data_IF_547901346808
#
_entry.id   IF_547901346808
#
_cell.length_a   1.000
_cell.length_b   1.000
_cell.length_c   1.000
_cell.angle_alpha   90.00
_cell.angle_beta   90.00
_cell.angle_gamma   90.00
#
_symmetry.space_group_name_H-M   'P 1'
#
loop_
_entity.id
_entity.type
_entity.pdbx_description
1 polymer ?
#
# COMPACT_ATOMS: atom_id res chain seq x y z
N UNK A 1 1.53 39.05 22.38
CA UNK A 1 0.88 38.56 23.63
C UNK A 1 0.94 37.39 23.43
N UNK A 2 1.96 36.11 23.68
CA UNK A 2 2.08 34.78 23.54
C UNK A 2 1.12 34.02 24.71
N UNK A 3 0.37 32.76 24.00
CA UNK A 3 -0.32 32.05 25.02
C UNK A 3 0.40 31.58 26.19
N UNK A 4 -0.18 31.09 27.22
CA UNK A 4 0.25 30.48 28.19
C UNK A 4 -0.03 29.04 28.21
N UNK A 5 1.34 28.50 27.88
CA UNK A 5 0.99 26.84 28.12
C UNK A 5 -0.13 26.06 29.22
N UNK A 6 -0.75 25.36 28.42
CA UNK A 6 -1.77 24.56 29.15
C UNK A 6 -1.16 24.02 31.00
N UNK A 7 -1.95 23.78 31.81
CA UNK A 7 -1.59 23.02 33.18
C UNK A 7 -1.96 21.59 32.86
N UNK A 8 -1.34 20.86 32.66
CA UNK A 8 -1.23 19.22 31.95
C UNK A 8 -2.37 18.30 33.46
N UNK A 9 -2.56 19.01 34.69
CA UNK A 9 -3.20 18.66 35.63
C UNK A 9 -4.82 19.13 35.98
N UNK A 10 -4.95 20.58 35.01
CA UNK A 10 -6.23 21.08 34.77
C UNK A 10 -6.74 21.28 33.57
N UNK A 11 -6.47 20.90 32.86
CA UNK A 11 -6.25 20.85 31.20
C UNK A 11 -5.91 19.91 30.50
N UNK A 12 -7.31 19.11 29.83
CA UNK A 12 -7.17 18.31 28.95
C UNK A 12 -6.87 18.63 27.24
N UNK A 13 -6.06 18.00 26.77
CA UNK A 13 -5.75 18.07 25.33
C UNK A 13 -6.33 16.91 24.40
N UNK A 14 -7.70 17.73 23.78
CA UNK A 14 -8.36 16.26 23.27
C UNK A 14 -7.57 15.91 21.43
N UNK A 15 -7.57 14.40 21.65
CA UNK A 15 -6.72 14.10 20.76
C UNK A 15 -7.68 13.30 19.50
N UNK A 16 -8.99 13.48 19.85
CA UNK A 16 -9.96 12.69 19.05
C UNK A 16 -9.50 13.22 17.51
N UNK A 17 -9.63 12.89 16.62
CA UNK A 17 -9.07 12.66 15.20
C UNK A 17 -9.96 12.21 14.17
N UNK A 18 -10.76 13.08 13.81
CA UNK A 18 -12.07 13.01 12.90
C UNK A 18 -11.15 12.41 11.39
N UNK A 19 -11.24 11.34 10.58
CA UNK A 19 -10.63 11.37 9.31
C UNK A 19 -12.30 11.87 8.51
N UNK A 20 -12.04 13.03 7.24
CA UNK A 20 -13.21 12.89 6.49
C UNK A 20 -14.27 13.70 7.30
N UNK A 21 -13.82 14.22 8.47
CA UNK A 21 -15.09 14.74 9.32
C UNK A 21 -15.05 16.33 8.69
N UNK A 22 -14.84 16.64 7.58
CA UNK A 22 -15.30 18.10 6.59
C UNK A 22 -16.74 18.13 6.28
N UNK A 23 -17.37 19.40 6.47
CA UNK A 23 -18.77 19.18 6.70
C UNK A 23 -19.01 18.83 4.80
N UNK A 24 -19.74 17.35 5.11
CA UNK A 24 -20.26 17.15 3.65
C UNK A 24 -19.19 16.01 2.60
N UNK A 25 -18.23 15.84 2.72
CA UNK A 25 -16.83 15.12 2.35
C UNK A 25 -17.19 13.84 2.05
N UNK A 26 -17.48 12.80 3.18
CA UNK A 26 -18.19 11.98 3.37
C UNK A 26 -19.17 11.30 4.38
N UNK A 27 -20.05 10.11 4.12
CA UNK A 27 -20.89 9.91 4.41
C UNK A 27 -20.77 9.36 6.12
N UNK A 28 -19.58 8.49 6.11
CA UNK A 28 -19.19 7.44 7.55
C UNK A 28 -17.56 8.22 7.42
N UNK A 29 -17.17 8.91 8.41
CA UNK A 29 -15.91 9.40 8.63
C UNK A 29 -15.52 8.29 9.72
N UNK A 30 -14.27 8.06 9.78
CA UNK A 30 -13.64 7.41 10.72
C UNK A 30 -12.72 8.38 12.07
N UNK A 31 -13.80 7.74 12.92
CA UNK A 31 -13.22 8.33 14.42
C UNK A 31 -12.18 7.65 14.81
N UNK A 32 -10.78 8.12 15.04
CA UNK A 32 -9.90 7.99 15.87
C UNK A 32 -9.30 8.17 17.59
N UNK A 33 -9.54 8.11 18.26
CA UNK A 33 -8.66 8.76 19.51
C UNK A 33 -7.47 9.44 19.75
N UNK A 34 -6.76 9.19 18.62
CA UNK A 34 -5.04 10.19 18.87
C UNK A 34 -5.32 10.34 17.14
N UNK A 35 -4.44 11.25 16.98
CA UNK A 35 -4.29 11.85 15.49
C UNK A 35 -3.03 11.52 14.63
N UNK A 36 -2.79 9.61 15.76
CA UNK A 36 -1.69 9.04 15.02
C UNK A 36 -2.19 7.90 14.60
N UNK A 37 -1.98 7.49 13.25
CA UNK A 37 -1.60 6.12 12.57
C UNK A 37 -1.40 5.77 12.28
N UNK A 38 -0.89 3.71 12.32
CA UNK A 38 0.60 3.17 11.42
C UNK A 38 0.24 3.31 9.63
N UNK A 39 1.58 3.44 9.63
CA UNK A 39 1.48 4.03 7.68
C UNK A 39 1.39 1.72 7.24
N UNK A 40 0.64 2.04 5.99
CA UNK A 40 0.91 0.60 5.54
C UNK A 40 2.22 -0.01 4.97
N UNK A 41 2.46 -1.13 5.59
CA UNK A 41 3.32 -2.11 5.16
C UNK A 41 3.23 -3.56 4.74
N UNK A 42 3.63 -3.86 3.35
CA UNK A 42 2.82 -5.24 2.86
C UNK A 42 2.92 -6.38 3.74
N UNK A 43 2.15 -7.39 3.21
CA UNK A 43 2.68 -8.83 3.50
C UNK A 43 3.71 -9.10 2.50
N UNK A 44 4.71 -10.07 3.43
CA UNK A 44 5.96 -10.32 3.00
C UNK A 44 7.54 -9.20 3.12
N UNK A 45 6.95 -8.23 3.88
CA UNK A 45 7.78 -7.08 3.84
C UNK A 45 8.00 -7.19 5.66
N UNK A 46 6.41 -7.63 6.81
CA UNK A 46 6.66 -8.09 8.01
C UNK A 46 6.65 -9.24 8.42
N UNK A 47 6.59 -9.85 8.93
CA UNK A 47 6.29 -11.15 9.72
C UNK A 47 4.88 -10.61 10.00
N UNK A 48 3.89 -12.58 9.93
CA UNK A 48 2.87 -12.65 10.57
C UNK A 48 2.35 -11.84 12.03
N UNK A 49 3.57 -11.95 12.81
CA UNK A 49 3.72 -11.22 14.29
C UNK A 49 3.67 -9.76 14.29
N UNK A 50 4.45 -9.12 13.16
CA UNK A 50 5.02 -7.69 13.56
C UNK A 50 3.30 -6.92 13.15
N UNK A 51 2.59 -7.95 12.04
CA UNK A 51 1.18 -7.18 11.81
C UNK A 51 0.35 -7.12 12.77
N UNK A 52 0.56 -8.73 13.36
CA UNK A 52 -0.45 -8.70 14.50
C UNK A 52 -0.10 -8.17 15.95
N UNK A 53 1.01 -7.80 16.20
CA UNK A 53 1.98 -6.42 16.60
C UNK A 53 1.43 -5.19 16.70
N UNK A 54 1.06 -4.48 15.77
CA UNK A 54 0.55 -3.32 14.98
C UNK A 54 -0.75 -3.29 15.07
N UNK A 55 -2.00 -4.68 14.99
CA UNK A 55 -2.78 -4.39 14.65
C UNK A 55 -3.51 -4.50 16.54
N UNK A 56 -3.17 -4.99 17.43
CA UNK A 56 -3.24 -4.80 19.08
C UNK A 56 -2.77 -3.59 19.42
N UNK A 57 -1.64 -3.57 18.94
CA UNK A 57 -1.28 -1.76 19.46
C UNK A 57 -2.08 -0.60 18.80
N UNK A 58 -2.62 -0.64 17.35
CA UNK A 58 -3.43 0.08 17.06
C UNK A 58 -4.77 0.37 17.67
N UNK A 59 -5.15 -0.92 18.20
CA UNK A 59 -6.44 -1.16 19.08
C UNK A 59 -6.40 -0.76 20.19
N UNK A 60 -5.32 -0.91 21.05
CA UNK A 60 -4.81 -0.68 22.35
C UNK A 60 -4.83 0.74 22.67
N UNK A 61 -4.58 1.49 21.86
CA UNK A 61 -4.75 3.25 21.68
C UNK A 61 -5.95 3.75 21.30
N UNK A 62 -6.67 3.14 20.41
CA UNK A 62 -8.06 3.36 19.66
C UNK A 62 -7.80 3.93 18.65
N UNK A 63 -6.09 3.54 17.83
CA UNK A 63 -5.69 4.39 16.65
C UNK A 63 -6.24 3.03 15.18
N UNK A 64 -6.20 3.36 14.13
CA UNK A 64 -5.96 2.15 12.67
C UNK A 64 -4.36 2.12 12.25
N UNK A 65 -4.46 0.54 11.71
CA UNK A 65 -3.42 0.51 11.14
C UNK A 65 -4.05 0.02 9.85
N UNK A 66 -3.38 0.08 8.55
CA UNK A 66 -3.74 -0.46 7.31
C UNK A 66 -4.00 -1.74 7.44
N UNK A 67 -4.60 -2.67 7.01
CA UNK A 67 -4.93 -4.12 6.57
C UNK A 67 -3.75 -5.12 5.99
N UNK A 68 -2.76 -4.10 5.86
CA UNK A 68 -1.60 -5.04 4.81
C UNK A 68 -1.78 -5.16 3.49
N UNK A 69 -2.31 -3.87 2.89
CA UNK A 69 -1.85 -4.15 1.55
C UNK A 69 -0.39 -3.65 0.94
N UNK A 70 0.16 -4.44 0.50
CA UNK A 70 1.21 -4.21 -0.38
C UNK A 70 2.22 -5.49 -1.09
N UNK A 71 2.89 -5.48 -2.12
CA UNK A 71 3.08 -6.47 -2.31
C UNK A 71 2.64 -6.72 -4.16
N UNK A 72 1.55 -5.47 -4.03
CA UNK A 72 0.34 -5.45 -5.11
C UNK A 72 1.06 -4.80 -6.39
N UNK A 73 1.54 -5.56 -7.31
CA UNK A 73 2.36 -5.13 -8.65
C UNK A 73 1.99 -5.07 -10.26
N UNK A 74 0.88 -5.42 -9.82
CA UNK A 74 0.14 -5.42 -11.48
C UNK A 74 -1.77 -5.68 -11.32
N UNK A 75 -2.25 -4.90 -12.18
CA UNK A 75 -3.84 -5.16 -12.47
C UNK A 75 -4.47 -6.45 -11.42
N UNK A 76 -3.38 -7.36 -11.43
CA UNK A 76 -4.22 -9.37 -11.62
C UNK A 76 -3.76 -9.39 -9.99
N UNK A 77 -3.19 -8.88 -8.79
CA UNK A 77 -3.01 -8.49 -7.73
C UNK A 77 -4.45 -7.69 -7.50
N UNK A 78 -4.25 -6.53 -7.87
CA UNK A 78 -5.62 -5.94 -7.88
C UNK A 78 -6.88 -6.18 -7.99
N UNK A 79 -7.35 -7.04 -9.05
CA UNK A 79 -8.40 -7.91 -8.98
C UNK A 79 -8.40 -8.61 -8.07
N UNK A 80 -7.64 -9.41 -7.52
CA UNK A 80 -7.60 -10.47 -6.42
C UNK A 80 -7.92 -9.51 -5.30
N UNK A 81 -7.81 -8.27 -4.87
CA UNK A 81 -8.61 -7.53 -3.95
C UNK A 81 -9.57 -7.45 -4.01
N UNK A 82 -10.18 -6.49 -4.94
CA UNK A 82 -11.27 -5.91 -5.34
C UNK A 82 -12.35 -7.87 -5.13
N UNK A 83 -12.07 -8.88 -5.76
CA UNK A 83 -12.87 -9.92 -5.66
C UNK A 83 -12.76 -10.45 -3.98
N UNK A 84 -11.75 -10.25 -3.23
CA UNK A 84 -11.63 -10.56 -1.65
C UNK A 84 -12.61 -9.65 -1.26
N UNK A 85 -13.55 -8.76 -1.67
CA UNK A 85 -14.11 -7.49 -1.40
C UNK A 85 -13.71 -6.26 -0.91
N UNK A 86 -12.43 -5.96 -1.85
CA UNK A 86 -11.39 -4.67 -1.08
C UNK A 86 -12.24 -3.31 -1.83
N UNK A 87 -12.51 -2.44 -1.69
CA UNK A 87 -13.42 -1.34 -2.54
C UNK A 87 -12.27 -0.44 -2.90
N UNK A 88 -10.59 -0.10 -2.72
CA UNK A 88 -9.86 0.21 -3.51
C UNK A 88 -8.87 -0.53 -3.25
N UNK A 89 -7.66 -0.12 -3.81
CA UNK A 89 -6.26 -1.33 -3.86
C UNK A 89 -5.04 0.18 -3.55
N UNK A 90 -4.23 0.10 -3.05
CA UNK A 90 -2.98 0.95 -2.50
C UNK A 90 -1.92 0.23 -3.23
N UNK A 91 -1.29 1.02 -3.52
CA UNK A 91 0.20 0.41 -3.99
C UNK A 91 1.33 1.10 -3.58
N UNK A 92 2.24 1.43 -3.24
CA UNK A 92 3.63 2.23 -2.78
C UNK A 92 4.98 1.58 -3.65
N UNK A 93 5.43 0.15 -3.15
CA UNK A 93 6.52 0.18 -4.18
C UNK A 93 6.66 0.02 -5.77
N UNK A 94 5.83 -0.48 -5.97
CA UNK A 94 4.94 -0.81 -7.37
C UNK A 94 5.25 1.00 -8.61
N UNK A 95 4.59 1.77 -7.78
CA UNK A 95 4.52 3.06 -8.25
C UNK A 95 6.25 3.95 -8.24
N UNK A 96 6.65 3.45 -7.03
CA UNK A 96 8.13 4.13 -6.91
C UNK A 96 9.03 3.21 -8.24
N UNK A 97 8.71 2.14 -8.40
CA UNK A 97 9.62 1.33 -9.60
C UNK A 97 8.87 1.90 -10.59
N UNK A 98 7.83 2.18 -11.22
CA UNK A 98 7.30 2.81 -12.22
C UNK A 98 8.15 4.12 -12.20
N UNK A 99 8.14 5.32 -11.64
CA UNK A 99 8.95 6.50 -11.10
C UNK A 99 10.05 6.13 -11.50
N UNK A 100 10.82 5.44 -11.49
CA UNK A 100 12.07 5.11 -11.86
C UNK A 100 13.11 4.54 -10.62
N UNK A 101 12.48 4.35 -9.54
CA UNK A 101 13.31 3.73 -8.89
C UNK A 101 14.10 2.22 -9.11
N UNK A 102 15.44 2.12 -8.38
CA UNK A 102 16.39 0.94 -9.08
C UNK A 102 16.32 0.97 -10.49
N UNK A 103 16.31 1.98 -11.36
CA UNK A 103 16.60 1.72 -13.04
C UNK A 103 17.65 1.77 -13.01
N UNK A 104 18.38 1.01 -14.03
CA UNK A 104 19.89 1.07 -14.40
C UNK A 104 20.36 2.24 -14.51
N UNK A 105 19.98 3.20 -14.48
CA UNK A 105 20.86 4.56 -14.59
C UNK A 105 21.74 4.72 -13.37
N UNK A 106 22.87 5.55 -13.33
CA UNK A 106 23.87 5.79 -12.54
C UNK A 106 24.36 4.46 -11.96
N UNK A 107 24.57 3.63 -12.65
CA UNK A 107 25.37 2.06 -12.12
C UNK A 107 26.77 2.57 -11.28
N UNK A 108 27.30 2.98 -11.80
CA UNK A 108 28.74 3.61 -10.50
C UNK A 108 28.36 4.21 -8.81
N UNK A 109 26.94 4.78 -8.91
CA UNK A 109 26.65 5.23 -7.62
C UNK A 109 25.84 3.99 -6.88
N UNK A 110 25.32 2.96 -7.42
CA UNK A 110 24.92 1.89 -6.84
C UNK A 110 25.46 0.63 -6.12
N UNK A 111 27.05 0.92 -7.31
CA UNK A 111 28.07 0.24 -6.80
C UNK A 111 29.03 1.13 -5.83
N UNK A 112 29.43 2.30 -5.88
CA UNK A 112 29.58 3.19 -4.17
C UNK A 112 28.97 3.08 -2.89
N UNK A 113 27.36 2.42 -3.38
CA UNK A 113 26.36 1.99 -2.62
C UNK A 113 26.45 0.42 -1.54
N UNK A 114 28.11 -0.06 -2.76
CA UNK A 114 27.59 -1.93 -2.48
C UNK A 114 26.46 -2.20 -3.03
N UNK A 115 25.84 -1.96 -3.94
CA UNK A 115 24.66 -2.40 -4.25
C UNK A 115 24.64 -2.67 -5.43
N UNK A 116 23.23 -2.74 -6.85
CA UNK A 116 23.33 -2.87 -8.00
C UNK A 116 21.41 -2.38 -8.28
N UNK A 117 21.39 -2.01 -8.96
CA UNK A 117 19.85 -1.55 -10.06
C UNK A 117 19.10 -2.60 -10.07
N UNK A 118 17.96 -2.80 -9.36
CA UNK A 118 17.12 -3.95 -9.06
C UNK A 118 16.82 -4.45 -7.29
N UNK A 119 18.58 -4.20 -7.02
CA UNK A 119 18.31 -4.81 -5.36
C UNK A 119 18.95 -3.69 -4.88
N UNK A 120 18.59 -2.23 -4.75
CA UNK A 120 19.19 -1.27 -3.99
C UNK A 120 18.05 -0.88 -2.93
N UNK A 121 18.12 -1.08 -1.57
CA UNK A 121 17.10 -1.37 -0.52
C UNK A 121 17.74 -0.10 0.50
N UNK A 122 18.75 0.69 0.18
CA UNK A 122 19.51 2.18 0.80
C UNK A 122 18.85 3.10 0.91
N UNK A 123 17.67 3.17 1.03
CA UNK A 123 16.71 4.64 0.95
C UNK A 123 17.40 5.62 1.82
N UNK A 124 17.22 4.76 3.26
CA UNK A 124 17.42 5.23 4.80
C UNK A 124 19.02 5.95 4.65
N UNK A 125 19.69 6.11 3.62
CA UNK A 125 20.90 7.17 3.68
C UNK A 125 20.44 8.31 2.98
N UNK A 126 19.34 8.63 2.34
CA UNK A 126 19.10 9.37 1.20
C UNK A 126 20.18 9.93 0.28
N UNK A 127 21.00 8.77 -0.08
CA UNK A 127 22.22 8.72 -1.17
C UNK A 127 21.35 8.44 -2.52
N UNK A 128 19.94 8.61 -3.00
CA UNK A 128 19.40 7.55 -3.85
C UNK A 128 19.61 7.71 -4.90
N UNK A 129 20.72 6.79 -6.18
CA UNK A 129 21.09 7.44 -6.95
C UNK A 129 20.47 8.29 -8.43
N UNK A 130 19.31 7.57 -8.07
CA UNK A 130 17.96 7.79 -9.21
C UNK A 130 17.01 9.44 -9.00
N UNK A 131 17.43 9.62 -7.91
CA UNK A 131 16.87 10.72 -7.25
C UNK A 131 15.53 11.01 -6.35
N UNK A 132 15.17 9.59 -6.01
CA UNK A 132 13.46 9.07 -5.57
C UNK A 132 13.56 9.25 -4.13
N UNK A 133 14.57 8.89 -3.40
CA UNK A 133 15.03 8.94 -2.04
C UNK A 133 15.69 9.84 -1.59
N UNK A 134 16.12 10.47 -1.59
CA UNK A 134 17.17 12.12 -1.32
C UNK A 134 16.61 13.05 -0.80
N UNK A 135 16.97 14.13 0.02
CA UNK A 135 16.95 15.46 0.24
C UNK A 135 18.02 16.19 -0.51
N UNK A 136 18.81 15.51 -1.19
CA UNK A 136 20.20 16.16 -1.39
C UNK A 136 20.01 16.70 -2.93
N UNK A 137 20.18 17.97 -3.35
CA UNK A 137 19.59 19.27 -4.34
C UNK A 137 20.36 18.50 -5.85
N UNK A 138 21.50 17.94 -5.78
CA UNK A 138 22.15 17.64 -7.06
C UNK A 138 21.19 16.34 -7.37
N UNK A 139 21.21 15.03 -6.32
CA UNK A 139 20.28 13.50 -6.17
C UNK A 139 19.10 13.92 -6.80
N UNK A 140 18.48 14.77 -6.54
CA UNK A 140 16.56 15.32 -6.44
C UNK A 140 16.87 15.91 -7.86
N UNK A 141 17.69 16.38 -8.58
CA UNK A 141 17.71 16.89 -9.61
C UNK A 141 17.59 15.73 -11.24
N UNK A 142 18.31 14.49 -10.47
CA UNK A 142 17.93 13.53 -11.22
C UNK A 142 16.33 13.21 -11.77
N UNK A 143 15.89 13.23 -10.87
CA UNK A 143 13.86 13.04 -11.05
C UNK A 143 13.70 14.17 -11.85
N UNK A 144 13.25 13.70 -12.98
CA UNK A 144 12.50 14.97 -14.02
C UNK A 144 11.07 14.16 -13.52
N UNK A 145 9.96 15.11 -12.59
CA UNK A 145 8.72 14.71 -12.17
C UNK A 145 7.76 14.90 -13.19
N UNK A 146 8.02 15.62 -14.88
CA UNK A 146 7.19 15.44 -16.00
C UNK A 146 6.89 14.01 -16.59
N UNK A 147 8.54 13.64 -16.89
CA UNK A 147 9.37 12.34 -17.10
C UNK A 147 8.52 11.11 -15.77
N UNK A 148 8.31 11.70 -14.93
CA UNK A 148 8.26 10.29 -13.83
C UNK A 148 6.58 9.87 -13.96
N UNK A 149 5.83 11.41 -13.92
CA UNK A 149 4.36 11.16 -13.88
C UNK A 149 4.09 10.42 -15.00
N UNK A 150 4.52 11.08 -16.25
CA UNK A 150 4.16 9.97 -17.46
C UNK A 150 4.79 8.23 -17.30
N UNK A 151 5.47 7.98 -16.72
CA UNK A 151 5.61 6.47 -16.52
C UNK A 151 4.99 6.12 -15.36
N UNK A 152 4.55 6.57 -14.28
CA UNK A 152 3.54 6.26 -13.34
C UNK A 152 2.42 6.10 -14.02
N UNK A 153 2.02 7.40 -14.91
CA UNK A 153 0.51 7.11 -15.73
C UNK A 153 0.35 6.10 -16.63
N UNK A 154 1.16 5.44 -16.97
CA UNK A 154 1.12 4.40 -18.15
C UNK A 154 1.44 2.99 -16.96
N UNK A 155 1.95 3.32 -16.33
CA UNK A 155 1.75 1.96 -15.22
C UNK A 155 0.64 1.39 -14.76
N UNK A 156 -0.28 2.94 -13.88
CA UNK A 156 -1.72 2.61 -13.29
C UNK A 156 -2.59 2.34 -14.69
N UNK A 157 -2.15 3.33 -15.53
CA UNK A 157 -3.25 2.84 -17.11
C UNK A 157 -3.28 1.18 -17.54
N UNK A 158 -2.04 0.79 -17.20
CA UNK A 158 -1.97 -0.94 -17.87
C UNK A 158 -2.56 -1.37 -16.61
N UNK A 159 -1.91 -1.13 -15.39
CA UNK A 159 -2.70 -1.84 -14.27
C UNK A 159 -4.40 -1.86 -14.59
N UNK A 160 -5.06 -1.13 -14.83
CA UNK A 160 -6.28 -0.68 -14.89
C UNK A 160 -6.95 -1.35 -15.87
N UNK A 161 -6.15 -1.35 -17.25
CA UNK A 161 -6.60 -2.47 -18.85
C UNK A 161 -6.24 -3.61 -18.00
N UNK A 162 -5.59 -4.49 -17.30
CA UNK A 162 -5.52 -5.29 -16.91
C UNK A 162 -6.67 -5.76 -15.99
N UNK A 163 -6.70 -5.46 -14.65
CA UNK A 163 -8.37 -5.32 -13.91
C UNK A 163 -9.75 -5.65 -15.04
N UNK A 164 -9.49 -4.57 -15.57
CA UNK A 164 -11.47 -4.34 -16.30
C UNK A 164 -11.16 -5.78 -17.36
N UNK A 165 -10.02 -5.98 -18.10
CA UNK A 165 -9.75 -7.48 -18.75
C UNK A 165 -10.07 -8.47 -18.12
N UNK A 166 -9.58 -8.86 -16.66
CA UNK A 166 -10.14 -9.67 -16.12
C UNK A 166 -11.77 -9.76 -15.40
N UNK A 167 -12.23 -8.93 -15.02
CA UNK A 167 -13.61 -8.57 -14.77
C UNK A 167 -14.44 -8.72 -16.16
N UNK A 168 -13.83 -8.74 -17.35
CA UNK A 168 -14.75 -8.91 -18.42
C UNK A 168 -14.70 -10.24 -18.69
N UNK A 169 -13.50 -10.91 -18.52
CA UNK A 169 -13.22 -12.48 -18.36
C UNK A 169 -14.15 -13.21 -17.32
N UNK A 170 -14.34 -12.71 -16.47
CA UNK A 170 -15.54 -13.44 -15.44
C UNK A 170 -16.93 -12.72 -15.83
N UNK A 171 -17.07 -12.01 -16.97
CA UNK A 171 -18.34 -11.97 -17.56
C UNK A 171 -18.68 -10.65 -16.50
N UNK A 172 -18.19 -9.72 -15.67
CA UNK A 172 -18.39 -8.68 -14.95
C UNK A 172 -18.35 -6.86 -15.88
N UNK A 173 -19.42 -6.33 -15.97
CA UNK A 173 -19.61 -4.87 -16.60
C UNK A 173 -18.94 -4.25 -15.45
N UNK A 174 -18.55 -4.64 -14.31
CA UNK A 174 -17.61 -3.61 -13.50
C UNK A 174 -16.60 -4.17 -12.68
N UNK A 175 -15.60 -3.23 -12.19
CA UNK A 175 -14.56 -4.10 -11.69
C UNK A 175 -14.81 -4.44 -10.18
N UNK A 176 -15.89 -3.70 -9.82
CA UNK A 176 -16.36 -4.11 -8.18
C UNK A 176 -17.07 -4.92 -8.07
N UNK A 177 -17.98 -5.44 -9.47
CA UNK A 177 -18.56 -6.90 -9.13
C UNK A 177 -18.10 -8.00 -9.61
N UNK A 178 -16.25 -8.12 -9.10
CA UNK A 178 -15.54 -9.43 -8.88
C UNK A 178 -15.99 -10.14 -7.59
N UNK A 179 -16.20 -11.15 -7.61
CA UNK A 179 -16.69 -12.05 -6.55
C UNK A 179 -15.27 -12.94 -6.13
N UNK A 180 -15.51 -13.31 -4.65
CA UNK A 180 -14.82 -14.75 -4.39
C UNK A 180 -15.14 -16.04 -5.26
N UNK A 181 -16.13 -16.23 -6.08
CA UNK A 181 -16.18 -17.24 -6.56
C UNK A 181 -14.98 -17.18 -8.28
N UNK A 182 -15.51 -16.13 -8.54
CA UNK A 182 -13.95 -15.99 -9.50
C UNK A 182 -12.59 -16.07 -9.66
N UNK A 183 -12.31 -16.39 -8.03
CA UNK A 183 -11.27 -16.88 -7.58
C UNK A 183 -11.28 -18.28 -7.33
N UNK A 184 -9.40 -19.13 -7.61
CA UNK A 184 -9.62 -20.30 -7.52
C UNK A 184 -8.31 -20.48 -6.50
N UNK A 185 -8.62 -20.83 -5.34
CA UNK A 185 -6.82 -21.40 -4.83
C UNK A 185 -5.87 -22.34 -5.38
N UNK A 186 -4.96 -21.81 -5.76
CA UNK A 186 -3.78 -22.86 -6.45
C UNK A 186 -3.12 -23.72 -5.20
N UNK A 187 -3.03 -23.71 -4.03
CA UNK A 187 -2.66 -24.24 -2.86
C UNK A 187 -3.75 -24.59 -1.34
N UNK A 188 -3.58 -25.61 -0.49
CA UNK A 188 -3.67 -26.12 0.34
C UNK A 188 -4.33 -24.64 1.21
N UNK A 189 -2.98 -24.17 1.69
CA UNK A 189 -2.69 -22.93 2.51
C UNK A 189 -3.37 -21.77 2.12
N UNK A 190 -3.39 -21.32 1.02
CA UNK A 190 -4.39 -19.90 0.03
C UNK A 190 -5.54 -20.70 0.66
N UNK A 191 -6.01 -22.10 0.39
CA UNK A 191 -7.91 -22.38 0.29
C UNK A 191 -7.91 -21.84 1.94
N UNK A 192 -7.14 -22.77 3.04
CA UNK A 192 -7.45 -22.53 4.32
C UNK A 192 -7.37 -21.21 4.97
N UNK A 193 -6.60 -20.29 4.40
CA UNK A 193 -6.48 -19.02 5.18
C UNK A 193 -7.46 -17.96 4.60
N UNK A 194 -7.51 -18.17 3.38
CA UNK A 194 -8.43 -17.20 2.69
C UNK A 194 -10.18 -17.93 2.45
N UNK A 195 -10.43 -19.13 2.82
CA UNK A 195 -11.81 -19.78 2.54
C UNK A 195 -12.13 -19.73 0.99
N UNK A 196 -11.38 -19.48 -0.15
CA UNK A 196 -11.16 -19.58 -1.36
C UNK A 196 -11.43 -21.09 -2.04
N UNK A 197 -12.05 -21.15 -3.01
CA UNK A 197 -12.43 -22.51 -3.34
C UNK A 197 -11.10 -22.99 -4.37
N UNK A 198 -10.38 -24.53 -3.65
CA UNK A 198 -9.63 -24.88 -4.68
C UNK A 198 -9.76 -24.86 -6.03
N UNK A 199 -8.47 -24.92 -6.81
CA UNK A 199 -8.70 -25.22 -8.44
C UNK A 199 -8.91 -26.76 -8.17
N UNK A 200 -10.24 -27.01 -9.13
CA UNK A 200 -10.48 -28.25 -9.19
C UNK A 200 -11.76 -29.13 -7.83
N UNK A 201 -12.00 -27.99 -6.77
CA UNK A 201 -12.59 -28.85 -5.88
C UNK A 201 -13.83 -27.43 -5.14
N UNK A 202 -15.11 -27.91 -5.35
CA UNK A 202 -15.99 -27.23 -5.38
C UNK A 202 -16.55 -27.09 -3.74
N UNK A 203 -15.10 -26.56 -2.81
CA UNK A 203 -15.35 -26.17 -1.48
C UNK A 203 -14.04 -25.38 -0.81
N UNK A 204 -13.64 -24.87 -0.03
CA UNK A 204 -12.12 -24.32 0.32
C UNK A 204 -11.59 -25.71 1.29
N UNK A 205 -10.55 -25.52 1.05
CA UNK A 205 -9.91 -26.75 2.04
C UNK A 205 -9.75 -25.94 3.73
N UNK A 206 -9.92 -27.18 4.28
CA UNK A 206 -10.41 -26.77 5.99
C UNK A 206 -9.59 -27.98 6.42
N UNK A 207 -8.22 -27.09 7.80
CA UNK A 207 -7.89 -28.21 8.69
C UNK A 207 -8.74 -29.35 9.46
#
# INVERSE_FOLDING_TARGET
MTRLPLEGYRESCDTTTILGGGRGIVEKPIELKIPIYIASMSFGALSASAKAGHGHGASKVGTMTCTGEGGIRSGVDAAKCLALGANAVMIGNAAMMALGCNSPRYLEDYQKLGTSPGACHHCHTGMCPVGVATQTPELEARMDPHAGAERVARYLTAMTMEITALAKACGKSSVHNLEVEDLRAMSFEASAFTGVKMAGIERPFEW
#
